data_IF_285610999218
#
_entry.id   IF_285610999218
#
_cell.length_a   1.000
_cell.length_b   1.000
_cell.length_c   1.000
_cell.angle_alpha   90.00
_cell.angle_beta   90.00
_cell.angle_gamma   90.00
#
_symmetry.space_group_name_H-M   'P 1'
#
loop_
_entity.id
_entity.type
_entity.pdbx_description
1 polymer ?
#
# COMPACT_ATOMS: atom_id res chain seq x y z
N UNK A 1 0.16 5.54 -12.14
CA UNK A 1 0.57 4.07 -11.80
C UNK A 1 -0.78 2.95 -11.68
N UNK A 2 -0.03 1.73 -12.75
CA UNK A 2 -0.83 0.84 -12.61
C UNK A 2 0.16 -0.49 -12.11
N UNK A 3 -0.49 -1.35 -10.94
CA UNK A 3 -0.06 -2.59 -10.41
C UNK A 3 -0.76 -3.68 -11.26
N UNK A 4 -0.02 -4.33 -12.00
CA UNK A 4 0.40 -5.33 -12.42
C UNK A 4 0.43 -6.82 -11.92
N UNK A 5 -0.69 -7.80 -11.63
CA UNK A 5 -0.44 -9.07 -11.48
C UNK A 5 -0.04 -9.90 -12.76
N UNK A 6 0.62 -10.99 -12.92
CA UNK A 6 0.66 -11.95 -14.06
C UNK A 6 1.00 -13.24 -13.92
N UNK A 7 -0.36 -14.31 -13.87
CA UNK A 7 0.01 -15.54 -13.29
C UNK A 7 0.63 -15.50 -12.05
N UNK A 8 -0.05 -14.70 -10.60
CA UNK A 8 0.61 -14.80 -9.39
C UNK A 8 -0.09 -15.94 -8.70
N UNK A 9 0.75 -16.96 -8.16
CA UNK A 9 0.29 -17.86 -7.45
C UNK A 9 0.94 -17.37 -6.12
N UNK A 10 -0.07 -17.49 -5.00
CA UNK A 10 0.54 -17.42 -3.56
C UNK A 10 -0.49 -18.40 -2.57
N UNK A 11 0.19 -18.71 -1.80
CA UNK A 11 -0.29 -19.42 -0.59
C UNK A 11 0.84 -19.56 0.39
N UNK A 12 0.97 -21.24 1.10
CA UNK A 12 1.44 -21.01 2.67
C UNK A 12 2.32 -22.61 2.28
N UNK A 13 3.84 -22.70 2.90
CA UNK A 13 3.99 -23.80 2.86
C UNK A 13 4.75 -24.12 1.51
N UNK A 14 4.42 -23.61 0.33
CA UNK A 14 4.75 -24.02 -1.05
C UNK A 14 3.36 -24.84 -1.83
N UNK A 15 2.18 -24.54 -1.21
CA UNK A 15 0.97 -25.01 -1.22
C UNK A 15 0.07 -23.85 -1.63
N UNK A 16 -0.66 -24.04 -2.99
CA UNK A 16 -0.99 -22.70 -3.75
C UNK A 16 -2.66 -22.42 -3.07
N UNK A 17 -3.22 -21.83 -2.68
CA UNK A 17 -4.19 -21.23 -2.18
C UNK A 17 -5.60 -20.94 -3.17
N UNK A 18 -5.17 -20.50 -4.50
CA UNK A 18 -5.92 -20.54 -5.59
C UNK A 18 -5.17 -20.29 -6.93
N UNK A 19 -5.86 -20.73 -7.84
CA UNK A 19 -6.00 -20.09 -9.20
C UNK A 19 -4.66 -19.19 -9.85
N UNK A 20 -3.75 -19.33 -10.69
CA UNK A 20 -2.97 -18.35 -11.10
C UNK A 20 -3.73 -16.76 -11.24
N UNK A 21 -3.44 -15.74 -10.37
CA UNK A 21 -3.91 -14.62 -10.85
C UNK A 21 -3.28 -13.68 -11.33
N UNK A 22 -4.08 -13.39 -12.74
CA UNK A 22 -4.05 -12.05 -13.68
C UNK A 22 -4.89 -10.79 -13.61
N UNK A 23 -4.44 -9.97 -13.36
CA UNK A 23 -5.25 -8.68 -13.24
C UNK A 23 -4.48 -7.97 -12.69
N UNK A 24 -5.10 -6.48 -13.57
CA UNK A 24 -4.27 -4.83 -13.31
C UNK A 24 -5.35 -3.79 -12.66
N UNK A 25 -4.57 -3.22 -11.50
CA UNK A 25 -5.21 -2.42 -10.50
C UNK A 25 -4.71 -0.88 -10.80
N UNK A 26 -4.93 0.26 -10.96
CA UNK A 26 -4.88 1.71 -11.05
C UNK A 26 -5.10 2.54 -9.64
N UNK A 27 -3.86 3.07 -10.25
CA UNK A 27 -4.10 4.54 -8.97
C UNK A 27 -5.52 5.19 -8.95
N UNK A 28 -6.04 5.65 -7.91
CA UNK A 28 -7.29 5.96 -7.92
C UNK A 28 -8.61 5.44 -7.77
N UNK A 29 -8.43 3.48 -7.70
CA UNK A 29 -8.93 2.90 -7.29
C UNK A 29 -9.08 2.25 -5.81
N UNK A 30 -10.52 2.45 -4.92
CA UNK A 30 -10.48 1.60 -3.73
C UNK A 30 -11.06 0.28 -4.28
N UNK A 31 -10.08 -0.81 -4.26
CA UNK A 31 -10.65 -2.21 -4.08
C UNK A 31 -11.38 -3.08 -3.44
N UNK A 32 -12.17 -3.53 -3.03
CA UNK A 32 -12.78 -4.65 -2.32
C UNK A 32 -12.40 -5.69 -2.84
N UNK A 33 -11.92 -6.64 -1.64
CA UNK A 33 -11.25 -8.10 -1.26
C UNK A 33 -12.47 -8.67 -0.90
N UNK A 34 -13.19 -9.50 -1.21
CA UNK A 34 -14.06 -10.18 -0.30
C UNK A 34 -14.46 -11.62 -0.23
N UNK A 35 -14.48 -12.10 0.77
CA UNK A 35 -14.60 -13.80 0.56
C UNK A 35 -14.76 -14.33 2.10
N UNK A 36 -15.11 -15.49 2.03
CA UNK A 36 -15.28 -16.31 3.25
C UNK A 36 -14.08 -16.23 3.88
N UNK A 37 -13.66 -16.35 5.53
CA UNK A 37 -12.87 -16.30 6.28
C UNK A 37 -12.19 -17.94 6.18
N UNK A 38 -10.33 -17.22 6.19
CA UNK A 38 -9.85 -18.32 5.31
C UNK A 38 -9.77 -18.27 3.73
N UNK A 39 -9.92 -17.69 3.13
CA UNK A 39 -10.25 -17.66 1.84
C UNK A 39 -8.87 -17.95 1.60
N UNK A 40 -7.96 -16.90 1.98
CA UNK A 40 -6.42 -16.34 1.43
C UNK A 40 -6.80 -14.66 1.42
N UNK A 41 -7.76 -14.00 1.88
CA UNK A 41 -7.15 -12.45 1.56
C UNK A 41 -6.10 -12.05 2.29
N UNK A 42 -6.16 -12.30 3.42
CA UNK A 42 -4.94 -12.00 4.24
C UNK A 42 -3.50 -12.27 3.77
N UNK A 43 -3.27 -13.87 3.16
CA UNK A 43 -2.18 -14.31 2.48
C UNK A 43 -2.02 -13.50 1.17
N UNK A 44 -3.16 -13.47 0.43
CA UNK A 44 -2.97 -12.55 -0.61
C UNK A 44 -2.63 -11.08 -0.19
N UNK A 45 -2.63 -10.23 0.95
CA UNK A 45 -2.77 -8.85 0.76
C UNK A 45 -0.89 -8.93 1.10
N UNK A 46 -0.57 -10.03 2.25
CA UNK A 46 0.33 -10.13 2.51
C UNK A 46 1.49 -10.32 1.25
N UNK A 47 1.45 -11.31 0.46
CA UNK A 47 2.28 -11.49 -0.76
C UNK A 47 2.12 -9.56 -1.38
N UNK A 48 0.84 -9.30 -1.95
CA UNK A 48 1.31 -8.08 -2.23
C UNK A 48 2.28 -6.80 -1.94
N UNK A 49 2.36 -7.18 -0.31
CA UNK A 49 3.38 -6.31 0.51
C UNK A 49 4.60 -6.58 0.39
N UNK A 50 4.82 -8.30 -0.03
CA UNK A 50 5.96 -8.73 0.05
C UNK A 50 6.65 -8.95 1.02
N UNK A 51 5.59 -9.07 1.89
CA UNK A 51 5.69 -9.72 3.74
C UNK A 51 5.76 -11.36 3.48
N UNK A 52 5.31 -12.25 2.38
CA UNK A 52 4.95 -13.42 2.20
C UNK A 52 5.98 -13.58 0.79
N UNK A 53 6.53 -14.55 0.28
CA UNK A 53 6.66 -14.82 -0.72
C UNK A 53 6.02 -15.43 -1.76
N UNK A 54 6.12 -14.58 -3.46
CA UNK A 54 4.97 -15.33 -3.98
C UNK A 54 5.68 -16.95 -4.88
N UNK A 55 4.40 -17.84 -4.87
CA UNK A 55 5.20 -18.85 -5.04
C UNK A 55 5.04 -19.18 -6.82
N UNK A 56 4.71 -18.49 -7.68
CA UNK A 56 5.09 -17.74 -9.01
C UNK A 56 4.39 -16.59 -9.43
N UNK A 57 4.75 -16.66 -10.96
CA UNK A 57 4.18 -15.19 -11.12
C UNK A 57 4.88 -14.04 -11.20
N UNK A 58 4.48 -12.52 -11.25
CA UNK A 58 5.27 -11.56 -11.55
C UNK A 58 4.27 -10.95 -11.12
N UNK A 59 4.63 -9.53 -9.86
CA UNK A 59 4.39 -7.72 -9.81
C UNK A 59 5.05 -7.03 -10.11
N UNK A 60 4.21 -6.22 -10.98
CA UNK A 60 5.28 -5.36 -11.86
C UNK A 60 4.21 -3.98 -11.44
N UNK A 61 5.04 -2.87 -11.24
CA UNK A 61 4.39 -1.30 -11.47
C UNK A 61 4.60 -0.47 -12.26
N UNK A 62 4.31 0.03 -12.81
CA UNK A 62 3.51 0.97 -14.18
C UNK A 62 4.00 2.24 -13.68
N UNK A 63 4.79 2.80 -14.00
CA UNK A 63 4.56 4.78 -13.51
C UNK A 63 5.03 5.25 -14.52
N UNK A 64 4.29 6.58 -14.79
CA UNK A 64 4.69 8.24 -15.30
C UNK A 64 5.83 9.03 -14.35
N UNK A 65 6.57 9.69 -15.14
CA UNK A 65 7.52 10.21 -14.12
C UNK A 65 6.81 10.91 -12.91
N UNK A 66 5.88 11.41 -12.95
CA UNK A 66 4.82 12.14 -11.77
C UNK A 66 5.02 11.37 -10.51
N UNK A 67 4.37 9.70 -10.56
CA UNK A 67 4.29 9.33 -9.16
C UNK A 67 5.53 8.11 -8.53
N UNK A 68 6.84 8.39 -9.31
CA UNK A 68 8.16 7.80 -8.72
C UNK A 68 8.23 8.66 -7.81
N UNK A 69 8.22 8.29 -6.47
CA UNK A 69 9.10 8.57 -5.26
C UNK A 69 10.35 9.12 -5.61
N UNK A 70 10.11 10.86 -5.01
CA UNK A 70 10.90 11.77 -5.10
C UNK A 70 12.88 10.83 -4.18
N UNK A 71 12.49 10.21 -3.48
CA UNK A 71 13.69 9.28 -3.25
C UNK A 71 14.37 8.44 -4.09
N UNK A 72 13.50 7.64 -4.98
CA UNK A 72 13.94 6.90 -6.14
C UNK A 72 14.89 7.67 -7.34
N UNK A 73 14.68 8.93 -7.56
CA UNK A 73 15.20 9.62 -8.30
C UNK A 73 16.83 9.83 -8.86
N UNK A 74 17.26 9.92 -7.39
CA UNK A 74 18.26 10.44 -7.30
C UNK A 74 19.94 9.73 -6.83
N UNK A 75 19.57 8.01 -6.53
CA UNK A 75 21.10 7.14 -6.59
C UNK A 75 20.80 6.13 -7.31
N UNK A 76 19.22 5.47 -7.20
CA UNK A 76 18.97 4.00 -7.78
C UNK A 76 18.36 3.34 -8.91
N UNK A 77 17.70 4.44 -9.72
CA UNK A 77 16.88 4.16 -10.71
C UNK A 77 17.82 3.34 -12.50
N UNK A 78 18.97 4.39 -11.94
CA UNK A 78 20.04 3.64 -13.11
C UNK A 78 20.05 1.74 -13.04
N UNK A 79 20.02 1.72 -11.95
CA UNK A 79 20.41 0.04 -11.07
C UNK A 79 19.49 -0.95 -10.90
N UNK A 80 17.80 -0.08 -10.78
CA UNK A 80 17.08 -0.68 -10.81
C UNK A 80 16.79 -1.01 -12.76
N UNK A 81 17.02 0.24 -13.24
CA UNK A 81 16.87 0.11 -14.98
C UNK A 81 17.77 -1.13 -15.59
N UNK A 82 18.46 -0.79 -14.79
CA UNK A 82 20.12 -2.16 -15.73
C UNK A 82 19.45 -4.04 -15.74
N UNK A 83 18.47 -3.39 -14.53
CA UNK A 83 18.15 -5.36 -14.01
C UNK A 83 17.35 -5.30 -14.74
N UNK A 84 16.11 -4.51 -15.46
CA UNK A 84 15.24 -5.17 -16.59
C UNK A 84 15.52 -5.14 -18.30
N UNK A 85 16.40 -4.58 -18.45
CA UNK A 85 17.55 -4.70 -19.78
C UNK A 85 18.35 -5.79 -20.19
N UNK A 86 18.22 -7.22 -18.99
CA UNK A 86 19.13 -8.44 -18.99
C UNK A 86 18.33 -9.57 -19.85
N UNK A 87 16.72 -9.62 -19.33
CA UNK A 87 15.70 -10.17 -19.94
C UNK A 87 15.37 -9.75 -21.57
N UNK A 88 16.45 -9.82 -22.49
CA UNK A 88 16.05 -10.47 -23.91
C UNK A 88 15.13 -9.56 -24.72
N UNK A 89 15.32 -8.02 -24.63
CA UNK A 89 14.63 -7.25 -25.40
C UNK A 89 14.93 -5.61 -26.04
N UNK A 90 15.04 -5.88 -27.72
CA UNK A 90 15.83 -4.64 -28.23
C UNK A 90 15.01 -2.99 -28.02
N UNK A 91 15.67 -2.26 -27.78
CA UNK A 91 14.88 -0.68 -27.16
C UNK A 91 14.83 -0.65 -28.93
N UNK A 92 13.31 -0.60 -28.87
CA UNK A 92 12.17 0.27 -30.20
C UNK A 92 12.92 1.59 -29.57
N UNK A 93 14.05 2.52 -30.39
CA UNK A 93 13.85 3.90 -30.45
C UNK A 93 13.42 3.88 -32.08
N UNK A 94 12.09 4.71 -31.91
CA UNK A 94 11.89 5.15 -33.11
C UNK A 94 12.11 6.63 -32.88
N UNK A 95 12.81 7.11 -33.50
CA UNK A 95 12.79 8.73 -33.36
C UNK A 95 11.64 9.56 -34.42
N UNK A 96 11.30 9.83 -33.82
CA UNK A 96 9.83 10.95 -34.12
C UNK A 96 9.86 11.75 -33.82
N UNK A 97 10.57 12.85 -34.34
CA UNK A 97 10.56 14.66 -34.45
C UNK A 97 9.52 15.04 -34.67
N UNK A 98 8.80 15.50 -33.55
CA UNK A 98 7.94 16.33 -33.15
C UNK A 98 7.95 16.73 -31.27
N UNK A 99 7.81 17.81 -31.02
CA UNK A 99 7.89 18.06 -29.81
C UNK A 99 6.75 17.65 -28.43
N UNK A 100 7.06 16.88 -28.45
CA UNK A 100 6.14 16.27 -27.12
C UNK A 100 6.68 15.80 -26.07
N UNK A 101 6.72 16.21 -24.89
CA UNK A 101 7.69 15.87 -23.79
C UNK A 101 7.12 14.09 -23.65
N UNK A 102 7.97 13.59 -23.89
CA UNK A 102 7.80 12.21 -24.22
C UNK A 102 7.95 11.53 -22.45
N UNK A 103 6.95 11.45 -21.78
CA UNK A 103 6.45 10.95 -20.37
C UNK A 103 7.29 9.23 -20.21
N UNK A 104 8.78 9.80 -20.02
CA UNK A 104 9.24 7.96 -19.52
C UNK A 104 8.20 7.37 -19.13
N UNK A 105 7.67 5.78 -19.26
CA UNK A 105 7.37 4.88 -18.78
C UNK A 105 8.31 3.94 -18.05
N UNK A 106 8.22 3.84 -17.07
CA UNK A 106 9.04 2.55 -15.86
C UNK A 106 8.12 1.71 -15.76
N UNK A 107 8.56 0.59 -16.11
CA UNK A 107 8.39 -0.87 -15.71
C UNK A 107 8.96 -1.30 -14.67
N UNK A 108 8.83 -1.51 -13.21
CA UNK A 108 9.58 -1.89 -11.73
C UNK A 108 8.86 -3.86 -11.42
N UNK A 109 9.98 -4.37 -11.51
CA UNK A 109 9.58 -6.00 -10.93
C UNK A 109 9.65 -5.83 -9.67
N UNK A 110 8.42 -5.84 -9.10
CA UNK A 110 8.20 -5.12 -7.93
C UNK A 110 8.68 -6.57 -6.41
N UNK A 111 8.90 -7.81 -7.25
CA UNK A 111 9.29 -8.80 -6.87
C UNK A 111 10.94 -9.04 -6.77
N UNK A 112 11.54 -7.81 -7.19
CA UNK A 112 12.96 -7.85 -7.65
C UNK A 112 13.29 -6.68 -6.27
N UNK A 113 12.61 -6.01 -5.62
CA UNK A 113 12.84 -4.52 -4.53
C UNK A 113 13.42 -5.39 -3.49
N UNK A 114 14.40 -4.94 -2.71
CA UNK A 114 14.70 -5.20 -1.73
C UNK A 114 13.63 -4.51 -0.58
N UNK A 115 13.30 -5.14 0.50
CA UNK A 115 12.30 -4.75 1.20
C UNK A 115 12.42 -3.06 1.47
N UNK A 116 13.58 -2.66 2.16
CA UNK A 116 13.24 -0.97 2.31
C UNK A 116 12.76 -0.02 0.82
N UNK A 117 12.93 -0.46 -0.40
CA UNK A 117 12.47 -0.25 -1.36
C UNK A 117 10.71 -0.39 -1.81
N UNK A 118 10.52 -1.21 -1.26
CA UNK A 118 9.16 -1.91 -1.17
C UNK A 118 8.03 -0.81 0.01
N UNK A 119 8.65 -0.96 0.66
CA UNK A 119 8.32 -0.41 1.60
C UNK A 119 7.62 1.45 1.59
N UNK A 120 8.64 1.93 0.22
CA UNK A 120 8.20 3.14 -0.46
C UNK A 120 6.94 3.02 -1.50
N UNK A 121 6.95 1.90 -1.74
CA UNK A 121 5.82 1.57 -2.94
C UNK A 121 4.17 0.91 -2.40
N UNK A 122 4.35 0.69 -0.97
CA UNK A 122 2.96 -0.37 -0.47
C UNK A 122 3.44 -0.23 0.88
N UNK A 123 2.10 0.43 1.83
CA UNK A 123 1.97 0.20 3.14
C UNK A 123 1.04 -0.39 3.38
N UNK A 124 0.79 -1.35 4.70
CA UNK A 124 -0.06 -2.57 5.41
C UNK A 124 -0.46 -2.40 6.72
N UNK A 125 -1.60 -2.29 6.62
CA UNK A 125 -2.29 -2.69 7.83
C UNK A 125 -2.48 -4.06 7.64
N UNK A 126 -2.25 -4.58 9.31
CA UNK A 126 -2.61 -6.41 9.71
C UNK A 126 -4.07 -6.34 10.29
N UNK A 127 -4.50 -7.28 10.97
CA UNK A 127 -5.73 -7.41 11.27
C UNK A 127 -5.32 -7.16 13.02
N UNK A 128 -3.98 -7.86 13.03
CA UNK A 128 -3.45 -7.95 14.39
C UNK A 128 -2.48 -7.19 14.89
N UNK A 129 -2.59 -6.31 15.63
CA UNK A 129 -1.68 -4.98 15.92
C UNK A 129 -0.03 -5.98 16.57
N UNK A 130 0.49 -5.47 16.30
CA UNK A 130 2.03 -6.34 17.20
C UNK A 130 2.54 -5.84 18.40
N UNK A 131 2.81 -6.04 19.34
CA UNK A 131 3.36 -5.86 20.50
C UNK A 131 4.06 -4.60 20.13
N UNK A 132 3.94 -3.45 20.83
CA UNK A 132 4.89 -2.54 20.14
C UNK A 132 5.66 -2.17 21.79
N UNK A 133 6.33 -1.77 21.45
CA UNK A 133 7.67 -1.32 22.98
C UNK A 133 6.65 0.03 23.94
N UNK A 134 6.88 0.48 24.67
CA UNK A 134 6.57 1.58 25.39
C UNK A 134 6.04 2.50 24.37
N UNK A 135 5.63 3.21 23.38
CA UNK A 135 5.98 4.11 22.61
C UNK A 135 4.61 4.86 22.80
N UNK A 136 4.42 5.64 22.42
CA UNK A 136 3.07 6.47 22.39
C UNK A 136 2.92 6.90 20.72
N UNK A 137 1.74 7.17 21.10
CA UNK A 137 0.74 7.30 19.65
C UNK A 137 1.59 7.99 18.76
N UNK A 138 2.08 9.07 19.06
CA UNK A 138 2.80 10.07 17.99
C UNK A 138 4.04 9.22 17.17
N UNK A 139 4.85 9.07 18.34
CA UNK A 139 6.23 7.71 17.98
C UNK A 139 5.55 7.14 16.84
N UNK A 140 4.36 6.15 17.25
CA UNK A 140 4.41 4.82 16.51
C UNK A 140 3.67 5.39 15.03
N UNK A 141 2.91 6.80 15.00
CA UNK A 141 2.93 7.46 13.62
C UNK A 141 3.98 7.60 12.82
N UNK A 142 4.90 8.01 13.57
CA UNK A 142 6.16 8.62 12.69
C UNK A 142 7.12 7.75 12.31
N UNK A 143 7.31 6.36 12.91
CA UNK A 143 7.71 5.12 11.93
C UNK A 143 7.11 5.04 10.90
N UNK A 144 5.82 5.42 10.47
CA UNK A 144 5.40 5.10 9.22
C UNK A 144 6.40 5.94 8.46
N UNK A 145 6.95 7.56 8.81
CA UNK A 145 7.98 8.02 7.81
C UNK A 145 9.38 7.35 8.04
N UNK A 146 9.63 6.63 8.60
CA UNK A 146 11.07 5.43 8.39
C UNK A 146 11.52 4.93 6.95
N UNK A 147 10.67 4.69 5.86
CA UNK A 147 10.93 4.82 4.54
C UNK A 147 11.75 5.79 3.36
N UNK A 148 11.17 6.83 4.45
CA UNK A 148 11.60 8.32 3.84
C UNK A 148 12.71 9.18 4.06
N UNK A 149 13.17 8.39 5.46
CA UNK A 149 14.56 9.57 6.48
C UNK A 149 15.43 9.65 5.70
N UNK A 150 15.90 9.18 4.03
CA UNK A 150 16.64 10.03 3.78
C UNK A 150 16.15 11.28 2.07
N UNK A 151 14.53 11.20 2.53
CA UNK A 151 14.45 12.17 1.47
C UNK A 151 14.32 13.75 2.29
N UNK A 152 14.80 14.43 1.32
CA UNK A 152 15.09 16.27 1.45
C UNK A 152 14.09 16.55 2.29
N UNK A 153 12.67 15.86 2.65
CA UNK A 153 12.18 16.90 3.16
C UNK A 153 12.55 17.14 4.78
N UNK A 154 12.18 18.54 5.18
CA UNK A 154 12.70 19.18 6.24
C UNK A 154 11.95 18.27 7.97
N UNK A 155 12.80 17.82 9.22
CA UNK A 155 12.03 17.61 10.22
C UNK A 155 10.92 18.66 10.39
N UNK A 156 10.81 19.88 10.30
CA UNK A 156 9.29 20.21 10.09
C UNK A 156 8.57 20.14 9.67
N UNK A 157 8.94 19.56 8.38
CA UNK A 157 7.72 19.62 7.28
C UNK A 157 7.16 17.67 7.43
N UNK A 158 7.45 17.20 7.90
CA UNK A 158 7.88 15.76 8.74
C UNK A 158 6.37 15.79 9.60
N UNK A 159 6.95 16.79 10.59
CA UNK A 159 6.36 17.15 11.66
C UNK A 159 4.36 17.66 11.62
N UNK A 160 4.46 18.07 10.60
CA UNK A 160 3.57 18.78 10.06
C UNK A 160 2.75 17.77 9.32
N UNK A 161 3.14 17.08 8.74
CA UNK A 161 2.77 16.21 7.82
C UNK A 161 1.91 15.14 8.63
N UNK A 162 2.43 14.33 10.00
CA UNK A 162 2.12 13.57 11.09
C UNK A 162 1.22 14.00 11.80
N UNK A 163 1.31 15.21 11.81
CA UNK A 163 0.26 16.11 13.02
C UNK A 163 -1.06 16.17 11.95
N UNK A 164 -1.33 16.12 10.76
CA UNK A 164 -2.72 16.35 9.64
C UNK A 164 -2.71 14.89 9.55
N UNK A 165 -1.75 14.00 9.92
CA UNK A 165 -2.58 12.44 9.75
C UNK A 165 -3.00 12.08 10.83
N UNK A 166 -2.95 12.31 12.05
CA UNK A 166 -3.53 12.51 13.23
C UNK A 166 -4.82 12.80 12.85
N UNK A 167 -4.83 14.25 13.11
CA UNK A 167 -6.05 14.50 12.88
C UNK A 167 -7.46 14.10 11.43
N UNK A 168 -6.84 13.66 10.49
CA UNK A 168 -7.32 12.91 9.63
C UNK A 168 -7.84 11.30 10.31
N UNK A 169 -7.15 10.56 11.28
CA UNK A 169 -7.50 9.65 11.32
C UNK A 169 -8.23 10.08 12.90
N UNK A 170 -8.54 10.87 13.53
CA UNK A 170 -9.62 11.48 14.09
C UNK A 170 -8.48 10.64 15.50
N UNK A 171 -7.64 10.66 15.95
CA UNK A 171 -6.30 10.53 16.92
C UNK A 171 -5.38 11.19 17.52
N UNK A 172 -5.41 12.70 16.85
CA UNK A 172 -4.79 13.92 17.45
C UNK A 172 -4.90 13.95 19.03
N UNK A 173 -6.25 13.68 19.64
CA UNK A 173 -6.25 14.05 21.47
C UNK A 173 -5.68 12.53 21.78
N UNK A 174 -4.97 11.30 21.32
CA UNK A 174 -4.58 10.42 21.38
C UNK A 174 -2.92 10.50 21.90
N UNK A 175 -2.29 11.55 21.08
CA UNK A 175 -0.69 11.35 20.29
C UNK A 175 0.23 11.48 21.62
N UNK A 176 0.09 12.12 22.52
CA UNK A 176 0.67 11.65 24.36
C UNK A 176 0.62 10.64 24.57
N UNK A 177 -0.87 9.72 24.45
CA UNK A 177 -0.69 8.20 25.27
C UNK A 177 -0.33 6.92 24.81
N UNK A 178 0.30 6.33 25.60
CA UNK A 178 1.37 5.51 25.58
C UNK A 178 0.09 3.86 25.08
N UNK A 179 0.73 3.63 23.72
CA UNK A 179 0.10 2.83 22.94
C UNK A 179 -1.14 1.53 23.77
N UNK A 180 -0.37 1.07 24.99
CA UNK A 180 -0.78 -0.09 25.78
C UNK A 180 -1.89 0.37 26.72
N UNK A 181 -2.02 1.50 26.80
CA UNK A 181 -3.30 2.30 27.58
C UNK A 181 -4.54 2.51 26.43
N UNK A 182 -4.44 2.07 25.17
CA UNK A 182 -5.60 2.81 23.89
C UNK A 182 -6.07 1.15 24.08
N UNK A 183 -7.52 1.00 23.63
CA UNK A 183 -8.44 0.19 23.21
C UNK A 183 -7.80 -0.20 22.12
N UNK A 184 -8.57 -1.84 21.29
CA UNK A 184 -8.47 -2.59 20.42
C UNK A 184 -8.52 -1.53 19.15
N UNK A 185 -10.12 -0.66 19.19
CA UNK A 185 -10.07 0.03 18.42
C UNK A 185 -9.91 1.51 18.18
N UNK A 186 -8.64 2.08 19.01
CA UNK A 186 -7.93 3.34 19.30
C UNK A 186 -6.52 2.43 18.44
N UNK A 187 -6.16 1.25 18.98
CA UNK A 187 -4.59 0.79 18.38
C UNK A 187 -5.03 0.71 16.72
N UNK A 188 -6.27 0.12 16.25
CA UNK A 188 -6.43 -0.43 15.22
C UNK A 188 -6.12 1.09 14.38
N UNK A 189 -6.58 2.00 14.96
CA UNK A 189 -6.71 3.85 14.32
C UNK A 189 -4.84 4.38 14.21
N UNK A 190 -4.33 3.82 15.12
CA UNK A 190 -3.26 4.36 15.36
C UNK A 190 -2.32 3.48 14.11
N UNK A 191 -2.68 2.06 14.26
CA UNK A 191 -2.08 1.75 12.76
C UNK A 191 -2.28 1.36 11.41
N UNK A 192 -3.67 2.26 11.24
CA UNK A 192 -4.14 3.21 10.01
C UNK A 192 -3.41 4.40 9.81
N UNK A 193 -3.47 5.15 10.70
CA UNK A 193 -2.61 6.65 10.62
C UNK A 193 -0.75 6.47 10.36
N UNK A 194 -0.34 5.14 11.16
CA UNK A 194 1.00 4.50 10.44
C UNK A 194 1.12 4.51 9.44
N UNK A 195 -0.05 3.62 8.57
CA UNK A 195 0.46 2.96 6.70
C UNK A 195 -0.10 4.68 6.25
N UNK A 196 -1.04 5.55 6.29
CA UNK A 196 -1.21 6.82 5.88
C UNK A 196 -0.22 7.60 5.86
N UNK A 197 0.75 7.79 7.41
CA UNK A 197 1.74 8.50 7.37
C UNK A 197 2.78 7.63 6.57
N UNK A 198 2.97 6.69 6.34
CA UNK A 198 3.91 6.33 5.40
C UNK A 198 3.74 6.83 3.97
N UNK A 199 2.96 7.12 3.53
CA UNK A 199 2.72 7.88 2.08
C UNK A 199 2.98 7.01 1.12
N UNK A 200 2.70 5.96 0.97
CA UNK A 200 3.04 5.07 -0.10
C UNK A 200 1.75 5.43 -1.25
N UNK A 201 2.10 5.05 -2.65
CA UNK A 201 1.05 4.86 -3.99
C UNK A 201 0.03 3.81 -3.51
N UNK A 202 0.50 2.55 -2.78
CA UNK A 202 -0.21 1.67 -2.52
C UNK A 202 -0.49 1.35 -0.99
N UNK A 203 -2.06 1.30 -0.52
CA UNK A 203 -2.04 0.75 0.28
C UNK A 203 -3.23 -0.20 0.67
N UNK A 204 -2.32 -1.05 1.62
CA UNK A 204 -3.38 -2.56 1.54
C UNK A 204 -3.79 -2.29 3.35
N UNK A 205 -4.78 -2.98 3.61
CA UNK A 205 -5.63 -3.37 4.13
C UNK A 205 -6.55 -4.47 4.93
N UNK A 206 -5.93 -4.83 5.86
CA UNK A 206 -6.64 -6.58 6.23
C UNK A 206 -7.73 -6.34 7.35
N UNK A 207 -9.38 -6.05 7.23
CA UNK A 207 -9.89 -5.93 8.23
C UNK A 207 -9.68 -4.86 9.06
N UNK A 208 -9.44 -3.29 8.30
CA UNK A 208 -9.01 -1.92 9.20
C UNK A 208 -9.93 -1.67 9.65
N UNK A 209 -11.38 -2.02 10.08
CA UNK A 209 -12.41 -1.96 10.91
C UNK A 209 -12.61 -2.94 11.94
N UNK A 210 -12.17 -3.83 12.08
CA UNK A 210 -12.34 -4.82 13.16
C UNK A 210 -12.00 -3.52 14.73
N UNK A 211 -13.04 -4.09 15.39
CA UNK A 211 -12.81 -3.55 16.73
C UNK A 211 -13.81 -2.35 16.57
N UNK A 212 -14.19 -1.35 15.95
CA UNK A 212 -14.77 0.19 15.75
C UNK A 212 -15.65 -0.15 15.89
N UNK A 213 -16.42 0.87 16.24
CA UNK A 213 -18.01 0.92 16.68
C UNK A 213 -18.55 1.49 14.82
N UNK A 214 -19.92 1.30 14.78
CA UNK A 214 -20.70 2.30 13.64
C UNK A 214 -20.18 3.41 13.02
N UNK A 215 -19.76 4.34 13.67
CA UNK A 215 -19.35 5.39 13.53
C UNK A 215 -18.06 5.94 13.13
N UNK A 216 -17.22 5.03 13.72
CA UNK A 216 -15.41 4.61 13.67
C UNK A 216 -15.45 4.24 12.36
N UNK A 217 -16.10 2.79 12.06
CA UNK A 217 -16.38 2.48 10.84
C UNK A 217 -16.52 3.23 9.57
N UNK A 218 -17.93 4.09 9.54
CA UNK A 218 -17.71 5.14 8.07
C UNK A 218 -16.68 6.33 8.47
N UNK A 219 -16.05 6.25 9.30
CA UNK A 219 -14.73 7.88 9.43
C UNK A 219 -13.76 6.92 8.54
N UNK A 220 -13.55 5.90 8.77
CA UNK A 220 -12.53 4.83 8.34
C UNK A 220 -13.10 4.66 6.69
N UNK A 221 -13.92 4.52 6.48
CA UNK A 221 -13.78 3.79 4.95
C UNK A 221 -14.20 5.52 3.82
N UNK A 222 -14.56 6.54 4.43
CA UNK A 222 -14.57 8.07 4.22
C UNK A 222 -13.15 8.15 3.72
N UNK A 223 -12.28 8.08 5.10
CA UNK A 223 -10.86 7.88 4.95
C UNK A 223 -10.33 7.75 3.51
N UNK A 224 -10.66 6.58 3.68
CA UNK A 224 -10.17 5.21 2.51
C UNK A 224 -10.53 5.74 1.30
N UNK A 225 -12.10 6.13 0.81
CA UNK A 225 -12.48 6.96 -0.29
C UNK A 225 -11.49 8.05 -0.93
N UNK A 226 -11.35 8.79 0.13
CA UNK A 226 -10.69 10.29 0.27
C UNK A 226 -9.13 9.89 -0.37
N UNK A 227 -8.35 9.05 0.02
CA UNK A 227 -7.23 8.48 -0.40
C UNK A 227 -7.06 7.99 -1.31
N UNK A 228 -8.31 7.01 -1.88
CA UNK A 228 -8.07 6.62 -3.51
C UNK A 228 -8.49 7.67 -4.77
N UNK A 229 -9.61 8.26 -4.18
CA UNK A 229 -10.29 9.65 -5.17
C UNK A 229 -9.46 11.01 -4.94
N UNK A 230 -9.13 11.08 -4.15
CA UNK A 230 -8.42 12.75 -4.34
C UNK A 230 -6.80 12.70 -4.17
N UNK A 231 -6.07 11.57 -3.48
CA UNK A 231 -5.15 11.34 -3.29
C UNK A 231 -4.51 10.35 -4.42
N UNK A 232 -5.35 10.18 -4.98
CA UNK A 232 -5.03 9.07 -6.57
C UNK A 232 -3.91 7.41 -5.81
N UNK A 233 -4.32 7.42 -4.56
CA UNK A 233 -3.82 6.38 -4.55
C UNK A 233 -4.47 4.87 -5.06
N UNK A 234 -4.00 3.71 -4.63
CA UNK A 234 -4.16 2.10 -4.85
C UNK A 234 -4.59 1.99 -3.65
N UNK A 235 -6.07 1.90 -3.44
CA UNK A 235 -6.59 1.33 -2.05
C UNK A 235 -6.99 -0.07 -1.79
N UNK A 236 -6.28 -1.16 -1.46
CA UNK A 236 -7.23 -2.45 -1.38
C UNK A 236 -7.18 -2.82 -0.24
N UNK A 237 -8.44 -3.39 0.27
CA UNK A 237 -9.65 -3.49 1.41
C UNK A 237 -9.92 -4.68 1.40
N UNK A 238 -9.53 -5.84 2.16
CA UNK A 238 -9.77 -7.05 2.27
C UNK A 238 -11.07 -6.79 3.93
N UNK A 239 -11.99 -7.00 3.87
CA UNK A 239 -13.04 -6.68 4.25
C UNK A 239 -14.36 -7.43 4.40
N UNK A 240 -15.48 -7.61 5.21
CA UNK A 240 -16.24 -8.89 5.39
C UNK A 240 -17.79 -7.60 5.21
N UNK A 241 -17.08 -6.35 5.14
CA UNK A 241 -18.52 -5.27 5.11
C UNK A 241 -19.12 -5.69 3.55
N UNK A 242 -20.05 -6.62 3.15
CA UNK A 242 -20.49 -6.91 2.10
C UNK A 242 -21.05 -5.76 0.96
N UNK A 243 -21.73 -4.84 1.93
CA UNK A 243 -22.42 -4.05 1.61
C UNK A 243 -22.19 -2.81 0.96
N UNK A 244 -21.27 -2.15 2.00
CA UNK A 244 -20.20 -1.29 1.74
C UNK A 244 -19.39 -1.50 0.40
N UNK A 245 -18.71 -2.88 0.91
CA UNK A 245 -17.92 -3.11 -0.82
C UNK A 245 -18.52 -3.05 -1.88
N UNK A 246 -19.93 -3.24 -1.87
CA UNK A 246 -20.87 -3.52 -3.34
C UNK A 246 -21.27 -1.65 -3.83
N UNK A 247 -21.23 -0.89 -2.56
CA UNK A 247 -21.62 0.51 -2.66
C UNK A 247 -20.56 1.27 -3.00
N UNK A 248 -19.58 1.05 -2.34
CA UNK A 248 -18.09 2.18 -2.24
C UNK A 248 -17.06 2.09 -3.12
N UNK A 249 -16.87 0.75 -3.08
CA UNK A 249 -15.57 -0.01 -4.09
C UNK A 249 -15.62 -0.03 -5.69
N UNK A 250 -14.78 0.77 -6.13
CA UNK A 250 -14.79 1.11 -7.97
C UNK A 250 -14.37 -0.40 -8.33
N UNK A 251 -13.60 -1.69 -7.61
CA UNK A 251 -13.91 -3.18 -8.29
C UNK A 251 -14.03 -3.92 -7.45
N UNK A 252 -14.81 -4.87 -7.16
CA UNK A 252 -14.82 -6.24 -6.13
C UNK A 252 -14.11 -7.08 -6.53
N UNK A 253 -13.10 -7.94 -5.81
CA UNK A 253 -12.31 -9.24 -6.11
C UNK A 253 -12.82 -10.17 -5.27
N UNK A 254 -13.40 -10.92 -5.58
CA UNK A 254 -13.81 -11.89 -4.57
C UNK A 254 -13.18 -13.23 -4.41
N UNK A 255 -12.62 -13.56 -4.16
CA UNK A 255 -11.54 -14.76 -3.58
C UNK A 255 -12.70 -15.95 -2.99
N UNK A 256 -12.38 -16.68 -3.91
CA UNK A 256 -13.29 -18.39 -3.82
C UNK A 256 -11.98 -19.31 -3.16
N UNK A 257 -12.18 -19.96 -2.66
CA UNK A 257 -11.74 -21.58 -2.35
C UNK A 257 -12.43 -22.64 -3.03
#
# INVERSE_FOLDING_TARGET
MQFALRNLIFGHRGKPLLPPLTLTLESGQLVALIGRNGSGKSTLLQTLAGLLPSLAGQMMIKTSGRHCPESTLHADVHSIVGKVQQSGGQPLCEESSSGATTQEEWIIDFSSLSPAERARWVSIVLPTTPEVPPLTVLEVVQLGRWPHRHASLSQRDATVFVDSVLHRCGIAHLASRPMHALSDGQRQRVMLARAVAQDTPILLLDEPTNFLDFQATQEVFQLLHQLAHEEKKLVIVATHHLDWAKREADKTLEIRR
#
